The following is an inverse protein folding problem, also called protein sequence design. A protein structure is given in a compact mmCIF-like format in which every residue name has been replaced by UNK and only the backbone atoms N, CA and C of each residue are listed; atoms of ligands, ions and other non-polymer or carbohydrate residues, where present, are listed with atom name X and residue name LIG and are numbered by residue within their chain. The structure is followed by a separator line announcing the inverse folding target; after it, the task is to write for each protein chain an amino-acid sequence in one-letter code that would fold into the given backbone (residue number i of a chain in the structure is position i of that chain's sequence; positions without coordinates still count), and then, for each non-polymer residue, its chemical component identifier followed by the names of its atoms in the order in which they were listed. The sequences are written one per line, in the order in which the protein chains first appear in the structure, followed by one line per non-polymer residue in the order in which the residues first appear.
data_IF_696059013003
#
_entry.id   IF_696059013003
#
_cell.length_a   1.000
_cell.length_b   1.000
_cell.length_c   1.000
_cell.angle_alpha   90.00
_cell.angle_beta   90.00
_cell.angle_gamma   90.00
#
_symmetry.space_group_name_H-M   'P 1'
#
loop_
_entity.id
_entity.type
_entity.pdbx_description
1 polymer ?
#
# COMPACT_ATOMS: atom_id res chain seq x y z
N UNK A 1 0.17 14.00 -9.44
CA UNK A 1 -0.31 15.17 -9.33
C UNK A 1 0.28 15.55 -8.03
N UNK A 2 1.81 15.12 -7.92
CA UNK A 2 1.75 16.29 -6.47
C UNK A 2 2.14 17.40 -6.33
N UNK A 3 2.32 17.98 -7.39
CA UNK A 3 2.63 19.42 -7.46
C UNK A 3 1.14 20.38 -6.83
N UNK A 4 0.57 20.16 -5.75
CA UNK A 4 -0.80 20.65 -5.35
C UNK A 4 -0.90 22.22 -5.47
N UNK A 5 -1.82 22.41 -6.26
CA UNK A 5 -1.38 24.19 -6.27
C UNK A 5 -2.97 24.38 -5.78
N UNK A 6 -3.82 23.77 -5.32
CA UNK A 6 -5.52 24.22 -5.02
C UNK A 6 -6.27 22.91 -4.53
N UNK A 7 -5.83 22.91 -3.00
CA UNK A 7 -5.83 21.65 -2.25
C UNK A 7 -7.57 21.35 -2.00
N UNK A 8 -8.57 23.11 -1.59
CA UNK A 8 -9.73 23.11 -1.97
C UNK A 8 -10.70 22.73 -3.14
N UNK A 9 -10.04 22.04 -4.05
CA UNK A 9 -10.87 22.01 -5.81
C UNK A 9 -10.37 20.52 -6.24
N UNK A 10 -10.86 19.78 -6.70
CA UNK A 10 -10.30 18.27 -7.56
C UNK A 10 -9.41 19.38 -8.64
N UNK A 11 -8.62 18.42 -9.22
CA UNK A 11 -7.73 18.90 -10.65
C UNK A 11 -8.83 19.07 -12.22
N UNK A 12 -8.25 19.84 -12.39
CA UNK A 12 -9.16 20.62 -13.66
C UNK A 12 -9.60 19.61 -14.63
N UNK A 13 -8.17 19.10 -14.75
CA UNK A 13 -8.25 18.03 -15.96
C UNK A 13 -9.15 16.82 -16.11
N UNK A 14 -9.03 16.61 -14.75
CA UNK A 14 -9.81 14.97 -14.45
C UNK A 14 -11.07 15.45 -14.50
N UNK A 15 -11.95 16.42 -15.56
CA UNK A 15 -13.33 16.89 -15.17
C UNK A 15 -14.03 17.62 -16.86
N UNK A 16 -13.60 16.60 -17.32
CA UNK A 16 -13.71 17.29 -18.61
C UNK A 16 -14.09 15.97 -19.90
N UNK A 17 -15.77 15.55 -19.90
CA UNK A 17 -16.68 14.85 -20.01
C UNK A 17 -16.78 15.58 -21.61
N UNK A 18 -16.85 14.35 -22.68
CA UNK A 18 -17.06 14.98 -24.07
C UNK A 18 -18.55 15.92 -24.26
N UNK A 19 -18.41 16.71 -24.87
CA UNK A 19 -19.17 18.05 -24.86
C UNK A 19 -19.51 19.21 -24.04
N UNK A 20 -18.30 19.14 -23.20
CA UNK A 20 -18.72 20.36 -22.03
C UNK A 20 -17.53 21.05 -22.44
N UNK A 21 -17.85 22.76 -21.99
CA UNK A 21 -17.18 23.75 -22.35
C UNK A 21 -16.19 23.59 -21.15
N UNK A 22 -17.07 23.76 -19.77
CA UNK A 22 -15.91 23.97 -18.41
C UNK A 22 -15.84 23.06 -17.91
N UNK A 23 -15.06 22.36 -16.69
CA UNK A 23 -14.64 21.48 -15.75
C UNK A 23 -15.76 21.22 -14.88
N UNK A 24 -16.33 19.94 -15.21
CA UNK A 24 -17.05 19.36 -14.02
C UNK A 24 -16.22 18.42 -12.94
N UNK A 25 -15.17 18.79 -12.69
CA UNK A 25 -14.58 17.68 -11.82
C UNK A 25 -14.59 17.62 -10.31
N UNK A 26 -15.66 18.54 -10.09
CA UNK A 26 -16.22 18.38 -8.91
C UNK A 26 -18.03 17.56 -8.67
N UNK A 27 -18.94 17.19 -9.85
CA UNK A 27 -19.41 17.00 -10.11
C UNK A 27 -19.27 15.29 -10.06
N UNK A 28 -17.57 14.94 -11.16
CA UNK A 28 -17.60 14.14 -11.68
C UNK A 28 -16.90 13.23 -10.26
N UNK A 29 -16.29 13.71 -9.55
CA UNK A 29 -15.03 12.93 -8.68
C UNK A 29 -16.41 12.82 -7.37
N UNK A 30 -17.82 13.42 -7.31
CA UNK A 30 -18.55 13.28 -6.20
C UNK A 30 -19.46 11.73 -6.83
N UNK A 31 -19.89 11.75 -7.93
CA UNK A 31 -20.45 10.76 -8.67
C UNK A 31 -19.16 9.45 -8.73
N UNK A 32 -18.32 9.61 -8.94
CA UNK A 32 -17.46 8.27 -8.78
C UNK A 32 -17.30 7.83 -7.75
N UNK A 33 -17.32 8.78 -6.16
CA UNK A 33 -17.29 8.12 -4.91
C UNK A 33 -18.90 7.72 -4.86
N UNK A 34 -19.99 8.32 -5.20
CA UNK A 34 -20.91 7.74 -4.84
C UNK A 34 -21.28 6.25 -5.85
N UNK A 35 -20.88 6.26 -6.78
CA UNK A 35 -20.78 4.80 -7.58
C UNK A 35 -19.95 3.92 -6.91
N UNK A 36 -18.53 3.63 -6.57
CA UNK A 36 -17.90 3.19 -5.80
C UNK A 36 -18.46 2.82 -4.44
N UNK A 37 -19.36 3.77 -3.80
CA UNK A 37 -20.05 3.30 -2.54
C UNK A 37 -21.03 2.16 -2.57
N UNK A 38 -21.78 2.34 -3.54
CA UNK A 38 -23.17 1.99 -4.45
C UNK A 38 -22.40 -0.10 -4.63
N UNK A 39 -21.16 0.01 -5.16
CA UNK A 39 -20.49 -1.49 -5.28
C UNK A 39 -19.80 -2.03 -4.22
N UNK A 40 -20.16 -1.05 -3.01
CA UNK A 40 -19.43 -1.72 -1.74
C UNK A 40 -18.07 -1.40 -1.73
N UNK A 41 -17.63 -0.75 -2.80
CA UNK A 41 -15.98 0.23 -2.80
C UNK A 41 -15.87 1.22 -2.07
N UNK A 42 -14.70 1.24 -0.96
CA UNK A 42 -14.12 2.46 -0.57
C UNK A 42 -13.84 3.17 -0.77
N UNK A 43 -13.40 4.68 -1.07
CA UNK A 43 -12.75 5.68 -1.59
C UNK A 43 -11.88 6.47 -0.84
N UNK A 44 -10.59 6.17 -1.02
CA UNK A 44 -9.44 6.68 -0.22
C UNK A 44 -9.06 7.84 -1.20
N UNK A 45 -8.10 8.83 -0.33
CA UNK A 45 -7.51 9.83 -1.61
C UNK A 45 -5.71 9.59 -0.71
N UNK A 46 -5.26 10.31 -1.80
CA UNK A 46 -3.84 10.49 -1.39
C UNK A 46 -3.27 11.62 -1.16
N UNK A 47 -3.56 12.04 -0.05
CA UNK A 47 -3.34 14.18 0.70
C UNK A 47 -2.26 13.91 0.70
N UNK A 48 -1.72 15.24 -0.58
CA UNK A 48 0.02 15.81 -0.02
C UNK A 48 -0.72 17.01 1.10
N UNK A 49 0.58 17.16 1.64
CA UNK A 49 0.22 17.71 3.07
C UNK A 49 1.86 18.67 3.69
N UNK A 50 2.93 18.29 2.88
CA UNK A 50 4.34 18.68 3.35
C UNK A 50 4.84 19.85 2.39
N UNK A 51 3.96 20.03 1.19
CA UNK A 51 4.28 21.10 0.53
C UNK A 51 3.24 21.15 -0.88
N UNK A 52 3.47 22.55 -1.23
CA UNK A 52 2.56 22.63 -2.90
C UNK A 52 3.00 23.75 -3.43
N UNK A 53 2.95 23.90 -4.60
CA UNK A 53 2.91 24.51 -5.84
C UNK A 53 2.29 25.76 -6.43
N UNK A 54 2.69 27.18 -6.76
CA UNK A 54 1.85 27.85 -7.00
C UNK A 54 0.95 27.65 -6.00
N UNK A 55 0.76 27.44 -4.96
CA UNK A 55 -0.35 27.73 -3.58
C UNK A 55 -0.71 29.25 -3.70
N UNK A 56 -1.80 29.80 -3.69
CA UNK A 56 -2.39 31.08 -3.47
C UNK A 56 -1.17 31.51 -2.21
N UNK A 57 -1.04 31.05 -0.88
CA UNK A 57 0.01 31.75 -0.02
C UNK A 57 1.28 31.84 0.12
N UNK A 58 1.58 31.27 -0.88
CA UNK A 58 2.80 31.45 -1.36
C UNK A 58 3.40 32.96 -2.02
N UNK A 59 1.85 33.49 -1.97
CA UNK A 59 2.21 34.81 -2.56
C UNK A 59 1.23 35.89 -1.59
N UNK A 60 0.23 35.62 -0.82
CA UNK A 60 -0.96 36.09 -0.17
C UNK A 60 0.05 36.26 1.42
N UNK A 61 0.81 35.62 2.03
CA UNK A 61 1.38 35.48 3.50
C UNK A 61 2.11 34.04 3.63
N UNK A 62 3.34 34.27 2.57
CA UNK A 62 4.30 33.41 2.76
C UNK A 62 4.80 33.23 3.82
N UNK A 63 4.68 33.72 4.40
CA UNK A 63 6.10 33.88 5.84
C UNK A 63 5.40 33.27 6.66
N UNK A 64 3.88 33.12 7.11
CA UNK A 64 2.91 32.32 8.07
C UNK A 64 2.62 30.81 7.88
N UNK A 65 3.03 30.81 6.64
CA UNK A 65 2.31 29.34 5.22
C UNK A 65 3.30 28.63 5.03
N UNK A 66 4.39 29.08 4.45
CA UNK A 66 5.27 28.60 4.12
C UNK A 66 6.85 29.33 4.71
N UNK A 67 7.97 28.29 4.36
CA UNK A 67 9.42 28.35 4.74
C UNK A 67 10.19 28.43 3.19
N UNK A 68 11.39 29.14 3.32
CA UNK A 68 11.84 29.63 2.72
C UNK A 68 13.13 27.85 2.37
N UNK A 69 13.58 27.99 1.21
CA UNK A 69 14.66 26.73 0.92
C UNK A 69 14.89 26.36 2.24
N UNK A 70 14.87 25.31 2.78
CA UNK A 70 14.90 25.19 4.42
C UNK A 70 16.55 24.62 4.27
N UNK A 71 17.26 24.56 3.04
CA UNK A 71 18.87 24.51 2.50
C UNK A 71 19.43 25.51 3.43
N UNK A 72 19.06 26.76 3.27
CA UNK A 72 19.20 28.29 3.36
C UNK A 72 18.86 28.34 4.97
N UNK A 73 18.39 27.87 4.83
CA UNK A 73 17.78 28.19 6.93
C UNK A 73 17.54 27.13 7.87
N UNK A 74 19.17 26.44 8.04
CA UNK A 74 18.98 25.05 8.90
C UNK A 74 18.29 25.16 9.96
N UNK A 75 18.96 26.71 10.79
CA UNK A 75 18.10 27.16 11.85
C UNK A 75 16.85 27.23 12.40
N UNK A 76 15.85 27.04 11.06
CA UNK A 76 14.79 27.14 11.43
C UNK A 76 13.79 25.95 11.55
N UNK A 77 12.85 26.21 12.71
CA UNK A 77 12.33 25.20 13.57
C UNK A 77 11.71 24.28 12.31
N UNK A 78 10.88 24.41 11.09
CA UNK A 78 10.46 23.65 10.48
C UNK A 78 11.22 23.49 8.85
N UNK A 79 12.88 23.48 9.34
CA UNK A 79 13.36 23.32 8.28
C UNK A 79 13.91 21.80 8.34
N UNK A 80 13.63 21.15 9.29
CA UNK A 80 13.83 19.55 9.56
C UNK A 80 12.90 18.57 9.02
N UNK A 81 12.98 17.40 8.57
CA UNK A 81 12.61 16.40 8.94
C UNK A 81 11.69 15.89 10.11
N UNK A 82 10.51 15.37 10.13
CA UNK A 82 10.21 14.84 11.26
C UNK A 82 11.24 13.50 11.81
N UNK A 83 12.07 12.73 12.76
CA UNK A 83 13.28 12.48 12.78
C UNK A 83 12.26 10.95 12.79
N UNK A 84 13.68 10.47 11.63
CA UNK A 84 13.36 8.94 11.04
C UNK A 84 13.72 8.18 12.29
N UNK A 85 13.36 6.67 12.14
CA UNK A 85 13.44 5.38 12.79
C UNK A 85 14.63 5.72 13.50
N UNK A 86 15.92 5.87 13.38
CA UNK A 86 16.82 5.95 14.42
C UNK A 86 17.00 7.37 15.13
N UNK A 87 16.16 8.09 14.59
CA UNK A 87 16.22 9.94 15.54
C UNK A 87 17.20 10.56 14.42
N UNK A 88 17.43 10.36 13.28
CA UNK A 88 18.30 11.43 12.27
C UNK A 88 17.21 12.37 11.89
N UNK A 89 17.48 13.67 11.52
CA UNK A 89 16.76 14.78 10.72
C UNK A 89 17.63 15.07 9.60
N UNK A 90 17.25 15.05 8.75
CA UNK A 90 17.63 15.32 7.16
C UNK A 90 16.66 17.01 7.23
N UNK A 91 17.51 17.44 5.84
CA UNK A 91 16.61 18.91 5.36
C UNK A 91 15.59 18.45 5.19
N UNK A 92 14.42 18.96 5.45
CA UNK A 92 12.98 18.65 4.34
C UNK A 92 13.62 19.04 3.31
N UNK A 93 12.86 18.15 2.43
CA UNK A 93 12.59 18.35 0.60
C UNK A 93 11.32 18.88 -0.19
N UNK A 94 11.39 19.65 -0.38
CA UNK A 94 10.05 20.72 -1.21
C UNK A 94 10.11 19.21 -2.46
N UNK A 95 11.10 18.78 -3.23
CA UNK A 95 10.82 18.04 -4.38
C UNK A 95 10.50 19.13 -5.60
N UNK A 96 10.79 20.27 -5.67
CA UNK A 96 10.44 21.58 -6.22
C UNK A 96 9.76 22.17 -5.98
N UNK A 97 8.64 21.88 -5.11
CA UNK A 97 7.71 22.60 -4.20
C UNK A 97 8.05 23.28 -3.23
N UNK A 98 7.34 24.04 -2.79
CA UNK A 98 7.62 24.77 -1.37
C UNK A 98 6.95 24.42 0.26
N UNK A 99 7.64 24.45 0.80
CA UNK A 99 7.04 23.76 1.94
C UNK A 99 6.37 24.17 2.94
N UNK A 100 5.47 23.67 3.94
CA UNK A 100 4.66 24.38 4.62
C UNK A 100 5.46 24.50 5.93
N UNK A 101 4.36 25.41 6.76
CA UNK A 101 5.29 25.69 7.84
C UNK A 101 4.29 25.26 9.38
N UNK A 102 4.51 24.58 9.96
CA UNK A 102 3.60 23.56 10.54
C UNK A 102 4.28 24.26 11.92
N UNK A 103 4.98 25.03 12.60
CA UNK A 103 5.82 25.60 13.88
C UNK A 103 5.21 27.12 14.04
N UNK A 104 4.80 27.73 13.21
CA UNK A 104 4.98 28.95 13.34
C UNK A 104 3.57 29.27 13.55
N UNK A 105 3.59 30.10 14.71
CA UNK A 105 2.18 30.64 15.11
C UNK A 105 2.05 32.09 14.81
N UNK A 106 0.41 32.61 14.74
CA UNK A 106 0.33 34.07 14.48
C UNK A 106 0.61 34.97 15.45
N UNK A 107 1.33 35.98 15.30
CA UNK A 107 1.44 36.91 16.34
C UNK A 107 0.50 37.45 17.14
N UNK A 108 -1.00 37.90 16.53
CA UNK A 108 -2.33 38.03 17.16
C UNK A 108 -3.49 36.87 17.07
N UNK A 109 -4.41 36.72 17.24
CA UNK A 109 -5.73 36.13 17.40
C UNK A 109 -6.17 36.54 15.64
N UNK A 110 -6.72 35.42 14.53
CA UNK A 110 -7.00 35.91 13.59
C UNK A 110 -8.00 34.73 13.12
N UNK A 111 -9.15 35.09 12.44
CA UNK A 111 -10.24 34.04 11.91
C UNK A 111 -9.64 33.13 11.61
N UNK A 112 -9.97 31.86 12.73
CA UNK A 112 -9.56 30.59 11.83
C UNK A 112 -11.09 30.29 11.17
N UNK A 113 -10.84 29.27 10.29
CA UNK A 113 -11.89 28.94 9.57
C UNK A 113 -12.34 27.68 9.72
N UNK A 114 -11.71 26.84 10.71
CA UNK A 114 -12.36 25.51 11.36
C UNK A 114 -13.36 25.92 12.65
N UNK A 115 -12.72 26.47 13.77
CA UNK A 115 -13.95 27.16 14.63
C UNK A 115 -14.78 28.00 14.49
N UNK A 116 -14.38 28.76 13.08
CA UNK A 116 -15.07 30.07 13.43
C UNK A 116 -14.69 31.06 14.02
N UNK A 117 -13.92 31.48 14.96
CA UNK A 117 -13.44 32.46 16.05
C UNK A 117 -11.95 33.07 15.66
N UNK A 118 -11.70 34.27 16.48
CA UNK A 118 -10.55 34.80 15.97
C UNK A 118 -9.50 34.26 17.19
N UNK A 119 -9.01 33.47 16.67
CA UNK A 119 -7.74 32.93 17.60
C UNK A 119 -6.34 32.63 17.49
N UNK A 120 -5.30 32.18 17.96
CA UNK A 120 -3.91 32.06 18.11
C UNK A 120 -3.79 31.04 17.02
N UNK A 121 -2.99 30.63 15.96
CA UNK A 121 -3.22 29.18 15.40
C UNK A 121 -2.06 29.15 14.46
N UNK A 122 -1.86 28.15 14.21
CA UNK A 122 -0.62 27.90 12.90
C UNK A 122 -1.77 27.56 11.63
N UNK A 123 -1.10 29.06 10.69
CA UNK A 123 -2.09 29.32 9.74
C UNK A 123 -2.11 27.62 8.56
N UNK A 124 -0.96 27.48 8.31
CA UNK A 124 -1.16 26.01 7.56
C UNK A 124 -1.62 24.95 7.79
N UNK A 125 -1.59 24.58 9.65
CA UNK A 125 -2.13 23.73 9.71
C UNK A 125 -3.75 23.68 9.54
N UNK A 126 -4.56 24.97 9.96
CA UNK A 126 -5.90 25.50 9.38
C UNK A 126 -6.06 25.12 8.10
N UNK A 127 -5.13 25.46 6.95
CA UNK A 127 -5.37 25.04 5.82
C UNK A 127 -5.50 23.80 5.35
N UNK A 128 -5.22 23.19 6.32
CA UNK A 128 -5.19 21.26 6.14
C UNK A 128 -6.16 20.74 6.61
N UNK A 129 -6.05 21.55 7.91
CA UNK A 129 -8.04 21.01 8.17
C UNK A 129 -9.13 21.64 7.53
N UNK A 130 -9.19 22.74 6.93
CA UNK A 130 -9.71 23.00 5.64
C UNK A 130 -9.92 22.19 4.32
N UNK A 131 -8.53 21.71 3.75
CA UNK A 131 -8.97 20.68 3.31
C UNK A 131 -9.43 19.52 3.23
N UNK A 132 -9.01 18.88 4.40
CA UNK A 132 -9.68 17.41 5.05
C UNK A 132 -11.26 17.54 4.95
N UNK A 133 -11.42 18.82 6.02
CA UNK A 133 -13.21 18.98 5.85
C UNK A 133 -13.73 18.98 4.31
N UNK A 134 -13.27 19.51 3.38
CA UNK A 134 -13.78 20.01 1.86
C UNK A 134 -14.13 18.07 1.71
N UNK A 135 -12.69 17.52 1.54
CA UNK A 135 -12.94 16.17 0.84
C UNK A 135 -13.52 15.60 1.65
N UNK A 136 -13.48 14.98 3.11
CA UNK A 136 -14.22 14.70 3.85
C UNK A 136 -15.66 14.25 3.95
N UNK A 137 -16.66 15.88 4.00
CA UNK A 137 -18.19 16.35 4.00
C UNK A 137 -18.61 16.36 2.84
N UNK A 138 -17.76 17.30 1.45
CA UNK A 138 -18.11 16.97 0.78
C UNK A 138 -18.42 15.70 -0.71
N UNK A 139 -16.92 15.84 -0.18
CA UNK A 139 -16.57 14.39 -1.31
C UNK A 139 -17.06 13.04 -0.76
N UNK A 140 -17.05 13.07 0.76
CA UNK A 140 -17.19 12.08 1.19
C UNK A 140 -16.17 10.94 1.21
N UNK A 141 -14.60 11.05 0.99
CA UNK A 141 -13.78 9.81 1.55
C UNK A 141 -14.02 8.98 2.29
N UNK A 142 -13.53 8.01 2.49
CA UNK A 142 -13.74 7.00 3.47
C UNK A 142 -12.30 6.53 4.14
N UNK A 143 -11.20 7.27 3.96
CA UNK A 143 -9.65 6.92 4.13
C UNK A 143 -8.86 7.85 3.70
N UNK A 144 -7.43 7.87 4.28
CA UNK A 144 -6.37 9.05 3.85
C UNK A 144 -4.99 7.93 3.58
N UNK A 145 -4.28 8.63 2.48
CA UNK A 145 -2.87 8.27 2.33
C UNK A 145 -2.39 9.58 2.27
N UNK A 146 -1.31 9.51 3.73
CA UNK A 146 -0.51 10.81 4.14
C UNK A 146 0.86 10.78 3.10
N UNK A 147 0.77 11.75 2.03
CA UNK A 147 1.94 11.95 1.35
C UNK A 147 3.60 12.82 2.16
N UNK A 148 4.32 11.69 1.76
CA UNK A 148 5.53 12.67 2.53
C UNK A 148 5.37 12.86 4.01
N UNK A 149 5.16 11.76 4.76
CA UNK A 149 5.17 12.14 6.43
C UNK A 149 6.07 13.15 6.97
N UNK A 150 7.45 12.49 6.24
CA UNK A 150 8.28 13.13 6.87
C UNK A 150 8.97 14.36 6.89
N UNK A 151 8.17 14.97 5.46
CA UNK A 151 8.29 16.30 5.25
C UNK A 151 7.29 17.25 5.83
N UNK A 152 6.42 16.66 6.49
CA UNK A 152 5.26 17.04 7.19
C UNK A 152 5.80 17.42 8.63
N UNK A 153 6.80 16.77 8.96
CA UNK A 153 7.78 17.08 10.00
C UNK A 153 7.30 17.73 11.39
N UNK A 154 6.00 17.11 11.61
CA UNK A 154 5.16 17.39 12.43
C UNK A 154 4.01 16.33 13.12
N UNK A 155 5.06 15.57 14.08
CA UNK A 155 4.15 14.30 14.62
C UNK A 155 3.17 14.47 15.40
N UNK A 156 3.33 15.83 16.02
CA UNK A 156 1.22 16.16 16.66
C UNK A 156 0.28 16.58 15.73
N UNK A 157 0.69 17.14 14.79
CA UNK A 157 -0.01 17.75 13.80
C UNK A 157 -0.41 16.51 12.93
N UNK A 158 0.35 15.87 12.61
CA UNK A 158 -0.35 14.33 12.16
C UNK A 158 -1.13 13.50 12.56
N UNK A 159 -1.23 13.36 14.30
CA UNK A 159 -1.91 12.70 14.91
C UNK A 159 -3.38 13.98 15.04
N UNK A 160 -3.42 14.71 15.11
CA UNK A 160 -4.49 15.90 15.06
C UNK A 160 -5.36 15.85 14.02
N UNK A 161 -4.52 15.87 12.89
CA UNK A 161 -4.87 15.74 11.87
C UNK A 161 -5.75 14.49 11.20
N UNK A 162 -5.27 13.64 11.36
CA UNK A 162 -5.80 12.13 11.90
C UNK A 162 -7.10 11.98 12.23
N UNK A 163 -6.78 12.45 14.44
CA UNK A 163 -8.37 12.36 14.73
C UNK A 163 -9.43 13.07 14.32
N UNK A 164 -9.05 14.41 13.60
CA UNK A 164 -9.96 15.37 13.08
C UNK A 164 -10.80 14.20 11.54
N UNK A 165 -9.54 13.75 11.24
CA UNK A 165 -10.47 13.09 9.44
C UNK A 165 -11.50 12.02 10.55
N UNK A 166 -11.07 11.30 11.46
CA UNK A 166 -11.82 10.19 12.23
C UNK A 166 -13.03 10.49 12.78
N UNK A 167 -13.11 11.72 13.27
CA UNK A 167 -14.14 12.63 13.73
C UNK A 167 -14.90 13.09 12.95
N UNK A 168 -14.82 13.47 11.88
CA UNK A 168 -15.60 13.64 10.78
C UNK A 168 -16.35 12.34 10.00
N UNK A 169 -15.55 11.72 10.08
CA UNK A 169 -16.26 10.12 9.65
C UNK A 169 -17.41 9.45 10.39
N UNK A 170 -17.30 9.68 12.06
CA UNK A 170 -18.20 9.34 13.29
C UNK A 170 -18.73 9.97 13.38
N UNK A 171 -18.73 11.53 13.05
CA UNK A 171 -19.82 12.04 12.53
C UNK A 171 -20.72 11.83 11.63
N UNK A 172 -20.30 11.01 10.58
CA UNK A 172 -21.22 11.21 9.22
C UNK A 172 -21.49 10.02 9.25
N UNK A 173 -21.32 8.60 10.45
CA UNK A 173 -21.26 7.66 10.48
C UNK A 173 -22.53 7.47 11.55
N UNK A 174 -22.46 8.40 12.34
CA UNK A 174 -23.46 8.87 13.64
C UNK A 174 -24.77 9.26 12.62
N UNK A 175 -24.59 10.24 12.02
CA UNK A 175 -25.79 10.85 11.01
C UNK A 175 -26.29 9.57 10.12
N UNK A 176 -25.98 8.65 9.70
CA UNK A 176 -26.41 7.87 8.95
C UNK A 176 -27.30 6.82 10.13
N UNK A 177 -27.16 6.95 11.70
CA UNK A 177 -27.31 5.62 12.20
C UNK A 177 -27.18 4.57 12.25
N UNK A 178 -25.89 4.22 11.81
CA UNK A 178 -25.30 2.88 11.36
C UNK A 178 -24.67 2.38 12.39
N UNK A 179 -25.11 2.35 13.68
CA UNK A 179 -24.85 1.87 14.82
C UNK A 179 -23.39 1.65 15.31
N UNK A 180 -22.75 0.79 15.71
CA UNK A 180 -21.22 0.33 15.96
C UNK A 180 -20.60 -0.06 14.94
N UNK A 181 -18.71 0.05 15.26
CA UNK A 181 -17.99 -0.45 13.85
C UNK A 181 -17.62 0.64 13.34
N UNK A 182 -17.78 1.84 13.36
CA UNK A 182 -17.33 2.92 12.79
C UNK A 182 -15.72 3.30 12.50
N UNK A 183 -15.19 2.85 13.60
CA UNK A 183 -13.82 2.81 14.05
C UNK A 183 -13.01 1.97 13.32
N UNK A 184 -13.81 0.96 12.56
CA UNK A 184 -12.99 -0.43 11.92
C UNK A 184 -13.67 0.13 10.59
N UNK A 185 -14.07 1.29 9.95
CA UNK A 185 -14.45 0.86 8.67
C UNK A 185 -13.70 2.50 7.70
N UNK A 186 -12.70 3.07 8.93
CA UNK A 186 -11.91 4.00 8.17
C UNK A 186 -10.54 3.87 8.79
N UNK A 187 -9.60 4.78 8.30
CA UNK A 187 -8.22 4.15 7.99
C UNK A 187 -7.24 5.67 7.06
N UNK A 188 -6.36 5.85 8.58
CA UNK A 188 -5.14 6.86 7.66
C UNK A 188 -3.89 6.20 7.64
N UNK A 189 -3.38 5.85 6.63
CA UNK A 189 -2.16 5.64 6.54
C UNK A 189 -1.15 6.87 6.20
N UNK A 190 0.22 6.37 6.48
CA UNK A 190 1.03 7.33 6.03
C UNK A 190 2.31 6.50 5.34
N UNK A 191 3.11 7.85 4.27
CA UNK A 191 3.98 7.19 3.50
C UNK A 191 5.22 7.99 4.27
N UNK A 192 6.08 6.68 4.87
CA UNK A 192 7.34 7.77 5.94
C UNK A 192 8.07 6.15 5.61
N UNK A 193 9.09 6.31 4.72
CA UNK A 193 10.07 4.63 4.04
C UNK A 193 10.90 4.62 5.28
N UNK A 194 11.39 5.18 6.26
CA UNK A 194 12.21 5.00 7.44
C UNK A 194 11.34 4.08 8.49
N UNK A 195 9.96 4.16 8.09
CA UNK A 195 9.13 3.41 9.13
C UNK A 195 9.23 3.56 10.71
N UNK A 196 9.69 4.67 10.92
CA UNK A 196 9.61 4.39 12.37
C UNK A 196 7.75 4.74 13.15
N UNK A 197 8.93 3.46 13.99
CA UNK A 197 6.77 3.04 14.59
C UNK A 197 6.63 3.73 15.61
N UNK A 198 7.52 5.15 16.18
CA UNK A 198 6.95 5.47 17.13
C UNK A 198 5.33 6.51 16.42
N UNK A 199 5.46 6.36 15.31
CA UNK A 199 4.31 6.85 14.42
C UNK A 199 2.77 6.01 14.50
N UNK A 200 3.36 4.86 15.00
CA UNK A 200 2.09 3.68 15.53
C UNK A 200 1.96 3.84 16.57
N UNK A 201 2.92 3.74 17.73
CA UNK A 201 2.60 3.71 19.26
C UNK A 201 2.38 4.66 19.76
N UNK A 202 2.66 5.93 19.33
CA UNK A 202 2.28 7.12 19.93
C UNK A 202 0.64 7.80 19.05
N UNK A 203 0.45 6.61 18.22
CA UNK A 203 -1.08 6.99 17.59
C UNK A 203 -1.61 7.93 17.03
N UNK A 204 -0.11 8.36 16.04
CA UNK A 204 0.18 9.09 15.06
C UNK A 204 -0.36 9.12 13.76
N UNK A 205 -0.50 7.96 13.36
CA UNK A 205 -0.93 7.18 11.78
C UNK A 205 -2.02 5.61 12.47
N UNK A 206 -2.69 5.24 11.79
CA UNK A 206 -3.23 3.54 11.90
C UNK A 206 -2.62 2.76 11.30
N UNK A 207 -1.74 3.15 9.76
CA UNK A 207 -0.80 2.64 9.29
C UNK A 207 0.09 2.65 8.44
N UNK A 208 1.57 2.18 8.60
CA UNK A 208 2.37 2.73 7.59
C UNK A 208 2.81 2.22 6.26
N UNK A 209 3.30 2.69 5.46
CA UNK A 209 3.70 1.61 3.59
C UNK A 209 4.84 0.73 4.62
N UNK A 210 5.05 -0.37 4.03
CA UNK A 210 6.20 -1.60 4.59
C UNK A 210 6.68 -1.64 3.53
N UNK A 211 8.13 -0.84 3.39
CA UNK A 211 9.05 -0.23 1.99
C UNK A 211 10.04 -1.96 2.67
N UNK A 212 10.01 -2.28 3.87
CA UNK A 212 10.47 -3.62 4.02
C UNK A 212 10.09 -4.71 3.47
N UNK A 213 8.86 -5.39 3.41
CA UNK A 213 7.82 -6.23 2.93
C UNK A 213 8.34 -6.40 0.87
N UNK A 214 8.32 -4.55 0.65
CA UNK A 214 8.56 -5.23 -0.62
C UNK A 214 10.10 -5.24 -1.21
N UNK A 215 10.98 -4.30 -0.28
CA UNK A 215 12.77 -5.53 -0.71
C UNK A 215 12.91 -6.56 -0.03
N UNK A 216 12.04 -7.05 0.60
CA UNK A 216 12.10 -8.47 1.45
C UNK A 216 12.13 -9.14 -0.09
N UNK A 217 10.78 -9.11 0.08
CA UNK A 217 9.86 -10.02 -0.99
C UNK A 217 10.18 -9.97 -2.45
N UNK A 218 10.53 -9.07 -2.46
CA UNK A 218 11.58 -9.02 -4.07
C UNK A 218 12.68 -9.61 -4.49
N UNK A 219 13.57 -9.16 -3.81
CA UNK A 219 14.75 -9.91 -3.34
C UNK A 219 14.67 -11.73 -3.12
N UNK A 220 13.82 -12.18 -2.42
CA UNK A 220 13.46 -13.85 -2.38
C UNK A 220 12.66 -14.11 -3.91
N UNK A 221 12.16 -13.18 -4.78
CA UNK A 221 11.40 -13.30 -5.83
C UNK A 221 12.26 -13.58 -6.80
N UNK A 222 13.87 -13.26 -6.68
CA UNK A 222 14.37 -13.74 -7.91
C UNK A 222 16.13 -14.41 -7.16
N UNK A 223 15.42 -14.84 -5.91
CA UNK A 223 16.45 -15.81 -5.71
C UNK A 223 17.42 -15.34 -4.34
N UNK A 224 17.27 -14.24 -4.28
CA UNK A 224 18.38 -12.96 -3.41
C UNK A 224 17.78 -13.20 -2.16
N UNK A 225 18.99 -12.98 -1.51
CA UNK A 225 18.50 -11.92 0.10
C UNK A 225 18.66 -10.68 0.01
N UNK A 226 18.01 -10.29 0.93
CA UNK A 226 17.95 -8.68 1.58
C UNK A 226 18.59 -8.03 3.10
N UNK A 227 19.28 -7.10 3.61
CA UNK A 227 19.41 -6.61 5.17
C UNK A 227 20.54 -7.68 5.85
N UNK A 228 21.34 -8.44 4.69
CA UNK A 228 22.19 -9.59 5.41
C UNK A 228 21.69 -10.85 5.71
N UNK A 229 20.46 -10.68 5.62
CA UNK A 229 19.61 -11.71 6.28
C UNK A 229 19.76 -13.61 5.71
N UNK A 230 19.58 -14.56 5.97
CA UNK A 230 19.46 -16.08 5.73
C UNK A 230 18.42 -15.71 4.93
N UNK A 231 18.09 -16.33 3.90
CA UNK A 231 16.70 -16.86 2.66
C UNK A 231 15.17 -16.80 3.46
N UNK A 232 14.91 -18.06 4.70
CA UNK A 232 14.23 -18.17 5.71
C UNK A 232 13.78 -16.98 6.18
N UNK A 233 14.75 -16.18 6.77
CA UNK A 233 14.30 -14.94 7.40
C UNK A 233 13.89 -13.72 6.41
N UNK A 234 14.55 -13.48 5.64
CA UNK A 234 13.93 -12.77 4.23
C UNK A 234 12.72 -12.86 3.99
N UNK A 235 11.87 -14.18 3.72
CA UNK A 235 11.11 -14.81 3.80
C UNK A 235 9.89 -14.79 4.66
N UNK A 236 10.47 -15.14 6.21
CA UNK A 236 9.59 -15.09 7.13
C UNK A 236 8.94 -13.43 7.56
N UNK A 237 10.09 -12.68 7.38
CA UNK A 237 10.13 -10.91 8.10
C UNK A 237 9.00 -10.75 7.03
N UNK A 238 8.97 -10.87 5.54
CA UNK A 238 7.94 -10.37 4.39
C UNK A 238 6.56 -10.83 4.71
N UNK A 239 6.66 -12.50 5.45
CA UNK A 239 5.19 -12.49 5.32
C UNK A 239 4.36 -12.27 6.49
N UNK A 240 5.39 -11.90 7.86
CA UNK A 240 4.92 -11.87 9.08
C UNK A 240 5.44 -10.59 9.18
N UNK A 241 4.82 -9.27 9.12
CA UNK A 241 5.10 -8.27 9.23
C UNK A 241 5.47 -7.89 10.68
N UNK A 242 5.07 -8.88 11.86
CA UNK A 242 5.34 -8.00 13.37
C UNK A 242 7.29 -8.77 13.24
N UNK A 243 7.78 -9.67 12.94
CA UNK A 243 8.99 -9.40 12.67
C UNK A 243 10.02 -8.29 12.15
N UNK A 244 8.95 -6.99 11.75
CA UNK A 244 9.02 -6.13 11.53
C UNK A 244 9.04 -4.62 11.99
N UNK A 245 8.67 -5.30 13.49
CA UNK A 245 8.34 -4.44 14.70
C UNK A 245 6.98 -3.64 14.35
N UNK A 246 6.19 -3.95 13.54
CA UNK A 246 4.96 -4.00 13.50
C UNK A 246 3.78 -4.54 14.96
N UNK A 247 3.08 -4.20 15.51
CA UNK A 247 2.60 -5.08 16.59
C UNK A 247 1.63 -5.83 15.92
N UNK A 248 0.54 -5.48 14.93
CA UNK A 248 -0.09 -6.44 14.28
C UNK A 248 -0.09 -5.91 12.76
N UNK A 249 -1.17 -6.98 11.78
CA UNK A 249 -1.12 -6.63 10.39
C UNK A 249 -2.10 -5.97 10.09
N UNK A 250 -2.41 -4.65 10.63
CA UNK A 250 -3.70 -3.72 10.30
C UNK A 250 -2.75 -1.95 10.57
N UNK A 251 -1.81 -2.56 10.94
CA UNK A 251 -0.46 -1.00 10.74
C UNK A 251 -0.08 -0.91 9.60
N UNK A 252 0.41 -2.50 8.78
CA UNK A 252 1.30 -2.70 7.75
C UNK A 252 0.69 -2.86 7.00
N UNK A 253 1.21 -2.02 5.66
CA UNK A 253 0.41 -1.68 4.56
C UNK A 253 1.69 -2.72 3.27
N UNK A 254 1.25 -3.48 3.01
CA UNK A 254 2.51 -4.48 1.85
C UNK A 254 1.86 -4.22 0.87
N UNK A 255 2.84 -3.96 0.10
CA UNK A 255 3.02 -4.16 -1.40
C UNK A 255 4.04 -4.14 -2.26
N UNK A 256 4.01 -4.74 -3.84
CA UNK A 256 5.24 -4.98 -4.51
C UNK A 256 5.23 -4.15 -5.10
N UNK A 257 4.72 -2.81 -5.62
CA UNK A 257 4.98 -1.81 -6.58
C UNK A 257 3.92 -0.76 -5.64
N UNK A 258 4.66 0.42 -6.05
CA UNK A 258 3.89 1.60 -5.50
C UNK A 258 3.96 2.70 -6.88
N UNK A 259 3.07 4.31 -7.01
CA UNK A 259 3.21 4.59 -8.01
C UNK A 259 5.23 5.18 -8.28
N UNK A 260 5.86 5.02 -6.90
CA UNK A 260 6.93 5.96 -6.76
C UNK A 260 8.12 4.99 -7.24
N UNK A 261 8.46 4.78 -8.78
CA UNK A 261 9.03 3.31 -9.42
C UNK A 261 10.52 3.97 -9.42
N UNK A 262 10.90 4.94 -9.07
CA UNK A 262 12.29 5.22 -9.21
C UNK A 262 13.16 4.91 -7.98
N UNK A 263 14.27 4.39 -8.21
CA UNK A 263 15.48 3.86 -7.50
C UNK A 263 15.51 2.74 -7.43
N UNK A 264 16.47 1.77 -6.47
CA UNK A 264 16.69 0.59 -7.32
C UNK A 264 15.51 -0.11 -6.82
N UNK A 265 15.38 -1.03 -7.60
CA UNK A 265 14.11 -2.27 -7.72
C UNK A 265 12.96 -1.48 -7.09
N UNK A 266 12.43 -0.36 -7.82
CA UNK A 266 11.32 0.13 -7.23
C UNK A 266 10.35 0.11 -8.41
N UNK A 267 10.70 -0.34 -9.72
CA UNK A 267 10.24 -0.87 -11.02
C UNK A 267 8.79 -1.76 -10.60
N UNK A 268 7.68 -1.76 -11.48
CA UNK A 268 6.69 -2.61 -11.69
C UNK A 268 7.27 -3.84 -12.17
N UNK A 269 6.34 -4.70 -11.89
CA UNK A 269 6.71 -5.97 -11.33
C UNK A 269 7.39 -7.08 -12.47
N UNK A 270 6.81 -6.69 -13.79
CA UNK A 270 7.15 -6.76 -15.03
C UNK A 270 8.60 -6.32 -15.34
N UNK A 271 8.53 -5.16 -15.21
CA UNK A 271 10.27 -4.49 -15.28
C UNK A 271 11.09 -4.98 -14.33
N UNK A 272 10.96 -5.48 -12.78
CA UNK A 272 12.08 -5.89 -12.39
C UNK A 272 12.04 -6.92 -12.41
N UNK A 273 11.47 -8.13 -12.89
CA UNK A 273 11.92 -9.19 -13.26
C UNK A 273 12.44 -9.71 -14.57
N UNK A 274 12.14 -8.43 -15.56
CA UNK A 274 13.04 -8.54 -17.20
C UNK A 274 14.17 -7.88 -16.69
N UNK A 275 14.27 -6.80 -16.15
CA UNK A 275 15.62 -6.11 -15.53
C UNK A 275 16.71 -7.49 -14.81
N UNK A 276 16.34 -8.10 -13.96
CA UNK A 276 16.96 -9.40 -13.16
C UNK A 276 16.99 -10.47 -13.92
N UNK A 277 16.50 -10.42 -15.42
CA UNK A 277 17.03 -11.57 -15.85
C UNK A 277 16.07 -12.79 -16.25
N UNK A 278 14.64 -12.11 -15.36
CA UNK A 278 13.83 -13.58 -15.48
C UNK A 278 12.93 -13.43 -16.55
N UNK A 279 13.28 -14.90 -17.38
CA UNK A 279 12.58 -15.43 -18.25
C UNK A 279 10.90 -16.15 -18.02
N UNK A 280 10.78 -16.61 -16.84
CA UNK A 280 9.32 -16.95 -16.36
C UNK A 280 8.67 -16.20 -15.13
N UNK A 281 8.57 -15.22 -16.02
CA UNK A 281 7.80 -13.93 -15.78
C UNK A 281 6.06 -14.11 -14.77
N UNK A 282 5.56 -15.29 -15.91
CA UNK A 282 3.70 -15.70 -15.39
C UNK A 282 3.99 -16.37 -13.56
N UNK A 283 4.94 -17.32 -14.03
CA UNK A 283 4.65 -17.87 -12.45
C UNK A 283 5.43 -16.91 -11.09
N UNK A 284 6.36 -16.08 -11.30
CA UNK A 284 6.99 -15.23 -10.61
C UNK A 284 5.54 -13.88 -10.26
N UNK A 285 5.10 -13.57 -10.84
CA UNK A 285 4.47 -12.69 -10.53
C UNK A 285 2.94 -13.28 -9.42
N UNK A 286 2.78 -14.61 -10.07
CA UNK A 286 1.89 -15.52 -9.61
C UNK A 286 2.33 -15.71 -7.83
N UNK A 287 3.77 -16.19 -7.84
CA UNK A 287 4.25 -16.32 -6.22
C UNK A 287 4.36 -14.90 -5.94
N UNK A 288 4.61 -13.92 -6.34
CA UNK A 288 4.55 -12.54 -6.03
C UNK A 288 3.14 -12.30 -4.98
N UNK A 289 2.14 -12.87 -5.69
CA UNK A 289 0.78 -12.29 -5.50
C UNK A 289 0.21 -13.25 -4.21
N UNK A 290 0.22 -14.62 -4.59
CA UNK A 290 0.30 -16.01 -3.20
C UNK A 290 0.90 -15.26 -2.22
N UNK A 291 2.41 -14.19 -1.67
CA UNK A 291 3.13 -14.08 -1.09
C UNK A 291 1.78 -12.77 -0.18
N UNK A 292 2.27 -11.59 -0.88
CA UNK A 292 1.34 -10.37 -1.31
C UNK A 292 0.19 -11.02 0.11
N UNK A 293 -0.81 -11.83 -0.90
CA UNK A 293 -2.33 -11.77 -0.46
C UNK A 293 -2.44 -12.69 0.29
N UNK A 294 -1.34 -13.09 1.09
CA UNK A 294 -1.54 -14.38 1.85
C UNK A 294 -0.32 -13.69 3.22
N UNK A 295 -0.08 -13.12 3.24
CA UNK A 295 0.78 -12.60 4.19
C UNK A 295 0.50 -11.22 5.18
N UNK A 296 0.39 -11.14 6.72
CA UNK A 296 0.17 -10.57 7.74
C UNK A 296 0.27 -9.13 7.45
N UNK A 297 -0.66 -8.32 7.47
CA UNK A 297 -0.65 -6.71 6.58
C UNK A 297 -2.02 -6.65 6.11
N UNK A 298 -2.35 -5.44 5.33
CA UNK A 298 -3.07 -4.78 4.67
C UNK A 298 -2.27 -5.15 2.91
N UNK A 299 -3.22 -5.93 2.52
CA UNK A 299 -2.04 -5.43 1.05
C UNK A 299 -3.14 -4.40 -0.03
N UNK A 300 -1.97 -3.72 -0.51
CA UNK A 300 -1.62 -2.51 -1.58
C UNK A 300 -1.37 -3.23 -3.00
N UNK A 301 -2.40 -3.22 -4.39
CA UNK A 301 -1.73 -3.36 -5.30
C UNK A 301 -1.95 -1.82 -5.95
N UNK A 302 -0.86 -2.18 -6.73
CA UNK A 302 -0.75 -0.60 -7.94
C UNK A 302 -1.53 -1.19 -9.02
N UNK A 303 -2.30 -0.05 -9.67
CA UNK A 303 -3.23 -0.87 -10.97
C UNK A 303 -2.87 -1.19 -11.93
N UNK A 304 -2.83 -2.45 -12.66
CA UNK A 304 -2.13 -2.82 -13.43
C UNK A 304 -1.43 -3.98 -13.23
N UNK A 305 -0.62 -4.20 -12.10
CA UNK A 305 -0.09 -5.29 -11.63
C UNK A 305 -0.77 -6.50 -11.53
N UNK A 306 -1.95 -6.73 -11.08
CA UNK A 306 -2.55 -7.86 -11.30
C UNK A 306 -2.40 -8.55 -12.52
N UNK A 307 -1.90 -8.01 -13.69
CA UNK A 307 -1.79 -8.58 -15.31
C UNK A 307 -0.22 -8.48 -15.53
N UNK A 308 0.40 -8.14 -14.86
CA UNK A 308 1.96 -7.81 -15.12
C UNK A 308 2.09 -6.43 -15.57
N UNK A 309 1.47 -5.58 -15.77
CA UNK A 309 1.71 -4.24 -16.38
C UNK A 309 2.60 -3.65 -16.36
N UNK A 310 3.21 -2.93 -17.63
CA UNK A 310 4.92 -2.83 -17.27
C UNK A 310 4.56 -0.64 -17.36
N UNK A 311 5.82 -0.32 -17.26
CA UNK A 311 6.35 1.04 -17.39
C UNK A 311 5.83 1.25 -18.56
N UNK A 312 5.88 2.58 -18.95
CA UNK A 312 5.65 3.28 -19.86
C UNK A 312 6.10 4.68 -19.18
N UNK A 313 7.65 4.58 -19.42
CA UNK A 313 8.80 6.34 -18.87
C UNK A 313 8.72 6.98 -19.93
N UNK A 314 8.01 8.08 -19.93
CA UNK A 314 8.33 9.54 -20.93
C UNK A 314 9.62 10.35 -20.16
N UNK A 315 10.59 10.31 -21.45
CA UNK A 315 11.77 11.59 -21.30
C UNK A 315 11.09 12.64 -20.87
N UNK A 316 11.92 13.65 -20.64
CA UNK A 316 11.57 15.49 -20.57
C UNK A 316 10.71 15.80 -21.72
N UNK A 317 10.87 15.33 -22.83
CA UNK A 317 9.79 15.34 -24.17
C UNK A 317 8.39 14.89 -24.52
N UNK A 318 8.05 13.73 -23.58
CA UNK A 318 7.08 13.09 -23.02
C UNK A 318 7.13 12.24 -24.33
N UNK A 319 8.74 11.56 -24.92
CA UNK A 319 8.72 10.19 -25.49
C UNK A 319 8.66 9.01 -24.57
N UNK A 320 8.07 8.39 -24.79
CA UNK A 320 7.96 6.61 -24.41
C UNK A 320 9.71 6.07 -24.39
N UNK A 321 10.46 6.49 -23.08
CA UNK A 321 11.97 5.94 -23.23
C UNK A 321 11.67 5.48 -21.99
N UNK A 322 12.55 4.14 -21.86
CA UNK A 322 12.92 3.49 -20.58
C UNK A 322 14.17 4.19 -19.69
N UNK A 323 15.04 5.18 -20.23
CA UNK A 323 16.24 5.61 -20.04
C UNK A 323 16.27 7.03 -19.30
N UNK A 324 15.52 7.86 -18.86
CA UNK A 324 14.62 8.68 -18.03
C UNK A 324 13.67 9.14 -18.48
N UNK A 325 12.84 9.22 -17.20
CA UNK A 325 11.33 9.45 -17.36
C UNK A 325 10.70 9.67 -16.42
N UNK A 326 9.80 10.32 -15.89
CA UNK A 326 8.46 10.30 -14.92
C UNK A 326 7.69 9.37 -15.20
N UNK A 327 7.06 8.57 -14.28
CA UNK A 327 6.11 7.63 -14.56
C UNK A 327 4.74 8.40 -14.83
N UNK A 328 4.37 8.16 -16.08
CA UNK A 328 2.71 8.40 -16.63
C UNK A 328 2.24 7.55 -16.31
N UNK A 329 0.92 7.51 -15.29
CA UNK A 329 0.17 6.14 -15.20
C UNK A 329 -1.07 5.91 -15.30
N UNK A 330 -1.02 5.50 -17.03
CA UNK A 330 -2.54 5.37 -17.08
C UNK A 330 -2.43 3.68 -17.92
N UNK A 331 -2.91 3.22 -16.98
CA UNK A 331 -3.15 1.21 -16.91
C UNK A 331 -3.25 0.74 -18.33
N UNK A 332 -2.47 0.06 -19.19
CA UNK A 332 -2.80 -0.07 -20.53
C UNK A 332 -3.49 -1.23 -20.54
N UNK A 333 -4.58 -1.11 -20.23
CA UNK A 333 -5.76 -2.26 -20.50
C UNK A 333 -5.68 -3.17 -21.76
N UNK A 334 -4.88 -2.57 -23.06
CA UNK A 334 -5.18 -3.44 -24.11
C UNK A 334 -4.14 -5.03 -23.90
N UNK A 335 -3.26 -4.86 -22.71
CA UNK A 335 -2.01 -5.54 -22.54
C UNK A 335 -2.69 -7.13 -21.83
N UNK A 336 -4.26 -6.43 -20.93
CA UNK A 336 -4.80 -7.92 -20.69
C UNK A 336 -5.27 -8.51 -21.60
N UNK A 337 -5.17 -8.20 -22.58
CA UNK A 337 -6.10 -8.99 -24.18
C UNK A 337 -4.97 -10.62 -23.97
N UNK A 338 -3.57 -10.30 -23.53
CA UNK A 338 -2.48 -11.38 -23.64
C UNK A 338 -3.09 -12.81 -22.46
N UNK A 339 -2.94 -13.61 -23.63
CA UNK A 339 -3.49 -14.66 -22.35
C UNK A 339 -2.90 -15.33 -21.54
N UNK A 340 -1.41 -14.93 -21.58
CA UNK A 340 -0.52 -15.36 -20.05
C UNK A 340 -0.53 -14.24 -18.72
N UNK A 341 -1.38 -13.38 -19.51
CA UNK A 341 -1.74 -11.42 -18.48
C UNK A 341 -3.06 -12.15 -18.11
N UNK A 342 -3.92 -12.60 -19.03
CA UNK A 342 -5.29 -13.01 -18.15
C UNK A 342 -5.13 -13.97 -17.48
N UNK A 343 -4.36 -15.02 -17.43
CA UNK A 343 -4.04 -16.05 -16.10
C UNK A 343 -3.19 -15.65 -15.24
N UNK A 344 -2.59 -14.36 -15.25
CA UNK A 344 -2.30 -13.78 -14.13
C UNK A 344 -3.43 -13.25 -13.50
N UNK A 345 -4.25 -12.30 -13.94
CA UNK A 345 -5.26 -11.86 -13.86
C UNK A 345 -6.26 -12.50 -13.08
N UNK A 346 -6.92 -13.50 -13.78
CA UNK A 346 -7.42 -14.85 -12.85
C UNK A 346 -7.26 -15.04 -11.97
N UNK A 347 -5.59 -15.74 -11.86
CA UNK A 347 -4.97 -16.26 -10.26
C UNK A 347 -5.22 -14.91 -9.28
N UNK A 348 -4.77 -13.55 -9.65
CA UNK A 348 -4.72 -12.39 -8.90
C UNK A 348 -6.28 -12.44 -7.91
N UNK A 349 -7.09 -12.28 -9.12
CA UNK A 349 -8.39 -12.35 -8.64
C UNK A 349 -9.15 -13.52 -7.79
N UNK A 350 -8.85 -14.52 -7.93
CA UNK A 350 -9.06 -15.99 -6.77
C UNK A 350 -8.45 -15.60 -5.37
N UNK A 351 -7.19 -14.95 -5.98
CA UNK A 351 -6.70 -14.58 -3.66
C UNK A 351 -7.29 -13.74 -3.74
N UNK A 352 -7.81 -12.40 -4.03
CA UNK A 352 -8.28 -11.16 -3.37
C UNK A 352 -9.22 -12.09 -2.88
N UNK A 353 -10.02 -12.60 -3.92
CA UNK A 353 -11.69 -13.23 -3.29
C UNK A 353 -11.36 -13.74 -1.74
N UNK A 354 -10.25 -15.12 -1.73
CA UNK A 354 -10.37 -15.39 -1.31
C UNK A 354 -9.60 -14.77 0.38
N UNK A 355 -9.10 -13.73 -0.15
CA UNK A 355 -8.52 -12.75 1.26
C UNK A 355 -9.68 -12.08 1.63
N UNK A 356 -10.80 -11.78 1.33
CA UNK A 356 -12.15 -11.10 1.60
C UNK A 356 -13.20 -12.33 2.13
N UNK A 357 -12.73 -13.37 1.65
CA UNK A 357 -13.61 -14.06 2.48
C UNK A 357 -13.26 -15.14 3.09
N UNK A 358 -12.32 -15.56 3.61
CA UNK A 358 -11.47 -16.65 4.75
C UNK A 358 -10.90 -16.11 5.66
N UNK A 359 -11.77 -15.94 7.10
CA UNK A 359 -11.16 -15.39 8.33
C UNK A 359 -9.77 -15.36 8.56
N UNK A 360 -9.61 -16.34 8.23
CA UNK A 360 -8.03 -17.38 8.54
C UNK A 360 -6.55 -16.37 8.16
N UNK A 361 -7.08 -15.30 6.81
CA UNK A 361 -6.54 -14.53 6.23
C UNK A 361 -6.80 -13.21 6.73
N UNK A 362 -7.65 -12.96 7.48
CA UNK A 362 -7.81 -11.28 8.02
C UNK A 362 -7.22 -11.62 9.70
N UNK A 363 -6.34 -12.51 10.03
CA UNK A 363 -6.06 -12.31 11.50
C UNK A 363 -4.65 -12.16 11.43
N UNK A 364 -4.28 -11.96 13.06
CA UNK A 364 -2.56 -11.81 12.14
C UNK A 364 -1.69 -13.29 12.67
N UNK A 365 -2.64 -14.76 13.13
CA UNK A 365 -1.89 -15.58 13.48
C UNK A 365 -1.28 -16.56 12.15
N UNK A 366 0.29 -16.13 12.30
CA UNK A 366 0.72 -16.85 11.07
C UNK A 366 1.86 -17.77 11.82
N UNK A 367 2.06 -19.04 11.03
CA UNK A 367 2.84 -20.52 11.78
C UNK A 367 3.36 -20.86 10.30
N UNK A 368 5.28 -21.21 9.98
CA UNK A 368 5.84 -21.37 9.25
C UNK A 368 5.93 -23.03 9.80
N UNK A 369 5.50 -24.23 9.30
CA UNK A 369 5.25 -25.36 9.94
C UNK A 369 6.29 -26.26 9.17
N UNK A 370 7.19 -25.75 7.71
CA UNK A 370 8.16 -26.30 6.87
C UNK A 370 8.73 -25.47 6.32
N UNK A 371 9.91 -25.48 6.59
CA UNK A 371 11.39 -25.40 5.90
C UNK A 371 11.78 -26.37 4.69
N UNK A 372 12.47 -26.42 3.80
CA UNK A 372 13.20 -27.37 2.92
C UNK A 372 14.22 -26.50 1.72
N UNK A 373 15.38 -26.48 2.37
CA UNK A 373 16.39 -25.91 1.75
C UNK A 373 17.77 -27.18 1.48
N UNK A 374 17.29 -27.95 1.07
CA UNK A 374 18.12 -29.02 0.62
C UNK A 374 17.88 -29.40 -1.12
N UNK A 375 19.21 -29.64 -1.15
CA UNK A 375 19.40 -29.94 -2.71
C UNK A 375 18.65 -29.08 -3.43
N UNK A 376 19.19 -27.82 -3.28
CA UNK A 376 19.11 -26.35 -3.72
C UNK A 376 17.36 -25.95 -3.74
N UNK A 377 16.74 -26.58 -3.03
CA UNK A 377 15.03 -26.24 -2.50
C UNK A 377 15.34 -25.11 -1.81
N UNK A 378 14.31 -24.19 -1.91
CA UNK A 378 13.60 -22.89 -1.08
C UNK A 378 12.28 -23.18 -1.39
N UNK A 379 11.79 -23.92 -0.34
CA UNK A 379 10.70 -24.32 -0.12
C UNK A 379 10.24 -23.86 1.28
N UNK A 380 9.10 -23.35 1.59
CA UNK A 380 8.52 -22.55 3.08
C UNK A 380 7.13 -22.99 2.78
N UNK A 381 6.59 -23.41 3.79
CA UNK A 381 5.37 -23.40 4.32
C UNK A 381 4.59 -22.96 5.50
N UNK A 382 3.79 -22.39 5.24
CA UNK A 382 2.75 -21.46 6.31
C UNK A 382 1.48 -21.36 6.30
N UNK A 383 1.21 -22.06 7.37
CA UNK A 383 -0.32 -21.30 8.16
C UNK A 383 -1.03 -20.18 8.78
N UNK A 384 -1.85 -19.95 7.70
CA UNK A 384 -2.53 -18.86 8.48
C UNK A 384 -3.57 -18.97 9.09
N UNK A 385 -3.95 -18.21 10.23
CA UNK A 385 -5.41 -18.65 11.07
C UNK A 385 -4.89 -19.02 12.61
N UNK A 386 -5.49 -18.99 13.66
CA UNK A 386 -5.61 -19.75 14.92
C UNK A 386 -6.23 -20.71 14.83
N UNK A 387 -7.40 -21.56 15.69
CA UNK A 387 -7.26 -22.64 15.87
C UNK A 387 -9.11 -22.75 15.95
N UNK A 388 -9.52 -21.34 15.70
CA UNK A 388 -11.08 -21.19 15.96
C UNK A 388 -12.06 -21.15 14.49
N UNK A 389 -10.87 -21.18 13.14
CA UNK A 389 -11.16 -20.95 11.87
C UNK A 389 -10.52 -22.18 11.34
N UNK A 390 -11.26 -22.39 9.54
CA UNK A 390 -10.89 -22.96 8.99
C UNK A 390 -9.04 -22.40 8.44
N UNK A 391 -7.44 -23.25 8.48
CA UNK A 391 -6.59 -22.72 8.23
C UNK A 391 -6.58 -22.67 6.98
N UNK A 392 -5.01 -21.41 6.58
CA UNK A 392 -5.36 -21.48 5.31
C UNK A 392 -3.73 -21.98 5.00
N UNK A 393 -2.86 -23.00 4.28
CA UNK A 393 -1.96 -23.31 4.10
C UNK A 393 -1.47 -22.76 2.95
N UNK A 394 -0.11 -22.38 2.87
CA UNK A 394 0.35 -21.80 1.29
C UNK A 394 1.61 -22.58 1.01
N UNK A 395 2.14 -23.09 0.35
CA UNK A 395 3.46 -23.85 0.12
C UNK A 395 4.48 -22.79 -1.17
N UNK A 396 5.32 -22.62 -0.74
CA UNK A 396 5.64 -21.30 -1.79
C UNK A 396 7.05 -21.94 -2.07
N UNK A 397 7.34 -22.05 -3.32
CA UNK A 397 8.56 -22.90 -3.91
C UNK A 397 9.18 -21.25 -4.46
N UNK A 398 10.54 -20.78 -4.02
CA UNK A 398 11.33 -20.16 -4.59
C UNK A 398 12.75 -20.46 -5.07
N UNK A 399 12.30 -21.70 -5.94
CA UNK A 399 14.13 -21.57 -6.50
C UNK A 399 13.20 -23.12 -7.75
N UNK A 400 14.51 -23.21 -8.97
CA UNK A 400 14.82 -24.09 -10.04
C UNK A 400 13.63 -25.78 -9.38
N UNK A 401 13.78 -25.68 -8.23
CA UNK A 401 13.50 -27.10 -8.06
C UNK A 401 12.32 -27.44 -8.75
N UNK A 402 11.84 -28.86 -9.28
CA UNK A 402 10.76 -29.56 -9.71
C UNK A 402 10.26 -31.07 -9.20
N UNK A 403 9.43 -31.35 -8.65
CA UNK A 403 9.21 -32.89 -7.97
C UNK A 403 9.80 -33.36 -9.38
N UNK A 404 10.54 -34.42 -9.04
CA UNK A 404 10.37 -35.84 -10.17
C UNK A 404 9.26 -36.41 -10.60
N UNK A 405 9.33 -35.97 -11.92
CA UNK A 405 8.07 -37.35 -12.43
C UNK A 405 7.09 -35.54 -13.01
N UNK A 406 7.11 -35.05 -12.63
CA UNK A 406 6.54 -33.50 -13.34
C UNK A 406 5.00 -33.32 -12.78
N UNK A 407 3.63 -33.78 -13.61
CA UNK A 407 2.71 -33.73 -12.87
C UNK A 407 2.32 -35.12 -12.61
N UNK A 408 3.05 -36.25 -12.46
CA UNK A 408 2.79 -37.13 -11.55
C UNK A 408 4.04 -37.22 -10.70
N UNK A 409 4.95 -36.17 -10.39
CA UNK A 409 5.64 -36.87 -9.21
C UNK A 409 5.27 -35.51 -7.77
N UNK A 410 5.72 -35.69 -6.96
CA UNK A 410 5.23 -35.70 -5.48
C UNK A 410 6.49 -34.55 -4.38
N UNK A 411 5.51 -33.93 -4.00
CA UNK A 411 6.56 -32.91 -2.95
C UNK A 411 5.24 -33.40 -1.96
N UNK A 412 6.16 -33.95 -0.88
CA UNK A 412 5.55 -34.15 0.34
C UNK A 412 6.00 -32.90 1.92
N UNK A 413 4.75 -32.18 2.07
CA UNK A 413 4.90 -31.38 3.16
C UNK A 413 4.36 -31.62 4.64
N UNK A 414 5.79 -32.10 4.97
CA UNK A 414 5.95 -32.45 6.97
C UNK A 414 4.51 -31.49 7.31
N UNK A 415 3.74 -31.93 8.44
CA UNK A 415 3.54 -31.23 9.09
C UNK A 415 1.90 -30.90 8.82
N UNK A 416 1.90 -31.39 7.72
CA UNK A 416 0.50 -30.90 6.83
C UNK A 416 -0.64 -30.95 8.06
N UNK A 417 -1.25 -30.54 8.35
CA UNK A 417 -2.69 -30.30 9.00
C UNK A 417 -3.81 -31.65 8.77
N UNK A 418 -4.24 -32.48 9.81
CA UNK A 418 -5.08 -33.13 9.55
C UNK A 418 -6.09 -32.96 8.99
N UNK A 419 -6.64 -33.60 8.20
CA UNK A 419 -8.16 -33.14 7.61
C UNK A 419 -9.46 -33.59 8.42
N UNK A 420 -10.09 -32.71 9.01
CA UNK A 420 -11.10 -33.22 9.90
C UNK A 420 -12.33 -33.77 9.31
N UNK A 421 -13.01 -34.64 9.98
CA UNK A 421 -14.08 -35.65 9.42
C UNK A 421 -14.92 -34.68 8.56
N UNK A 422 -15.83 -34.80 7.77
CA UNK A 422 -16.35 -34.79 6.76
C UNK A 422 -15.74 -33.40 5.73
N UNK A 423 -14.35 -32.90 6.17
CA UNK A 423 -14.15 -31.91 5.00
C UNK A 423 -13.34 -32.19 4.31
N UNK A 424 -12.96 -31.07 3.56
CA UNK A 424 -12.17 -31.64 2.38
C UNK A 424 -10.91 -30.25 2.09
N UNK A 425 -10.14 -30.44 1.30
CA UNK A 425 -8.83 -29.02 1.27
C UNK A 425 -9.02 -28.98 -0.17
N UNK A 426 -9.48 -27.36 -0.21
CA UNK A 426 -9.36 -26.86 -2.02
C UNK A 426 -8.56 -25.91 -1.88
N UNK A 427 -7.54 -26.50 -3.07
CA UNK A 427 -6.83 -25.34 -4.07
C UNK A 427 -7.06 -24.13 -4.52
N UNK A 428 -6.94 -23.42 -3.67
CA UNK A 428 -7.31 -21.85 -4.08
C UNK A 428 -6.78 -21.32 -5.91
N UNK A 429 -5.65 -21.34 -6.22
CA UNK A 429 -4.65 -20.88 -6.89
C UNK A 429 -5.46 -21.75 -8.28
N UNK A 430 -6.00 -22.48 -8.13
CA UNK A 430 -6.33 -23.83 -9.32
C UNK A 430 -7.88 -23.92 -9.18
N UNK A 431 -8.70 -23.09 -8.28
CA UNK A 431 -10.12 -23.19 -8.26
C UNK A 431 -10.52 -24.90 -8.12
N UNK A 432 -9.62 -26.23 -7.60
CA UNK A 432 -10.05 -26.91 -7.03
C UNK A 432 -10.58 -27.68 -6.02
N UNK A 433 -10.71 -28.87 -5.65
CA UNK A 433 -11.15 -30.31 -4.48
C UNK A 433 -9.67 -30.89 -4.91
N UNK A 434 -9.05 -31.24 -3.78
CA UNK A 434 -7.50 -32.12 -3.49
C UNK A 434 -8.15 -33.46 -3.00
N UNK A 435 -7.97 -34.14 -3.91
CA UNK A 435 -8.44 -35.90 -3.18
C UNK A 435 -7.94 -36.02 -2.45
N UNK A 436 -8.07 -36.44 -1.31
CA UNK A 436 -7.47 -37.02 -0.14
C UNK A 436 -6.10 -37.51 -0.18
N UNK A 437 -6.06 -38.54 -1.67
CA UNK A 437 -4.84 -39.27 -2.00
C UNK A 437 -3.76 -38.56 -1.90
N UNK A 438 -3.75 -36.98 -2.40
CA UNK A 438 -2.98 -36.02 -2.85
C UNK A 438 -2.98 -34.81 -1.35
N UNK A 439 -3.38 -34.88 -0.46
CA UNK A 439 -3.80 -33.85 0.76
C UNK A 439 -2.00 -33.58 1.11
N UNK A 440 -1.48 -32.53 1.22
CA UNK A 440 -0.25 -32.45 1.32
C UNK A 440 0.57 -33.15 0.80
N UNK A 441 0.78 -33.91 -0.46
CA UNK A 441 1.33 -34.38 -1.52
C UNK A 441 1.12 -34.16 -3.06
N UNK A 442 1.51 -33.26 -3.73
CA UNK A 442 1.06 -32.47 -4.89
C UNK A 442 2.24 -32.42 -5.76
N UNK A 443 3.05 -32.30 -6.80
CA UNK A 443 3.44 -32.01 -7.66
C UNK A 443 3.59 -30.19 -7.34
N UNK A 444 5.35 -29.76 -7.16
CA UNK A 444 5.57 -28.79 -7.01
C UNK A 444 6.84 -28.57 -7.77
N UNK A 445 6.12 -27.26 -8.52
CA UNK A 445 6.60 -26.78 -9.73
C UNK A 445 7.87 -25.56 -9.35
N UNK A 446 8.61 -24.87 -10.58
CA UNK A 446 9.50 -23.41 -9.63
C UNK A 446 8.86 -22.26 -10.08
N UNK A 447 9.30 -21.84 -8.99
CA UNK A 447 8.64 -20.92 -8.74
C UNK A 447 7.01 -20.62 -8.64
N UNK A 448 6.56 -21.71 -8.44
CA UNK A 448 5.49 -21.68 -7.46
C UNK A 448 4.45 -21.15 -6.22
N UNK A 449 3.87 -21.10 -6.31
CA UNK A 449 2.99 -21.07 -5.02
C UNK A 449 1.45 -21.55 -5.03
N UNK A 450 1.29 -22.69 -3.53
CA UNK A 450 -0.05 -23.01 -3.99
C UNK A 450 -0.92 -23.09 -2.50
N UNK A 451 -1.99 -22.13 -2.53
CA UNK A 451 -2.91 -21.67 -1.22
C UNK A 451 -4.12 -23.00 -1.26
N UNK A 452 -4.19 -23.31 0.44
CA UNK A 452 -5.29 -24.60 0.55
C UNK A 452 -5.90 -23.70 1.55
N UNK A 453 -7.21 -24.28 1.39
CA UNK A 453 -8.32 -24.33 2.59
C UNK A 453 -8.99 -25.20 2.71
N UNK A 454 -9.73 -25.02 4.34
CA UNK A 454 -10.75 -26.00 4.30
C UNK A 454 -11.86 -25.57 3.62
N UNK A 455 -13.04 -26.49 3.12
CA UNK A 455 -14.65 -26.73 2.91
C UNK A 455 -15.13 -27.42 3.30
#
# INVERSE_FOLDING_TARGET
GYDTAHFLAPDHDLGFPEGNTSSTANADIAALVVACHRHGIRFFVDMVMAFGRVEPYQTIDFDNFCIEDAKDHPDDPDALTSGRADGHQDIRDGFGSTLFRYTRGLRAPAYDPVSGQNIVTVPARQHMYSYLTRWMRDIRIDGIRMDSVENVANWDFIRDFKNRARDLWKERWAAQALGDGADARFLVVGEELSEPMALLTQGRLDGLWNDKFRALIRAALIGLTEDGLSFEETVRRAIDCRALSFSQGAQAINYLTSHDVEGFRRERLFNFFNNSGVTDIERRVKLAFACLLTAVGIPMILAGEEFADQHDRFDSQGHVTQDGGKQVDPVDFSRLQDDWRQRIFEHVARLVKARTEIPALSVDDTTFIHTDFNDGKRVLVWRRGNNTQAPVIVVANFSDFVSDGGLAGEYRVPNWPATPPGKRWREITQDRLVAPEFVGREPLFSWEAKVYTLV
#
